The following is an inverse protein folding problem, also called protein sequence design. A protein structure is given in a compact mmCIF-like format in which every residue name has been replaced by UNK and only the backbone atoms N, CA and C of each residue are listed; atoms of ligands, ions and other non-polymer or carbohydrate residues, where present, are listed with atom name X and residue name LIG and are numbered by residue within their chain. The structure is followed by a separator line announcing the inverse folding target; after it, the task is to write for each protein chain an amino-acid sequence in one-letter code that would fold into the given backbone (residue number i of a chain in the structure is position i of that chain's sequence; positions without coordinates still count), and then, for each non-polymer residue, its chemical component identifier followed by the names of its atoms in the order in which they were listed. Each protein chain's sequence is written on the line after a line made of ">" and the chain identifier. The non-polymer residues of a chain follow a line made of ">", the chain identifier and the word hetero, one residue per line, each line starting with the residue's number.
data_IF_624422281758
#
_entry.id   IF_624422281758
#
_cell.length_a   1.000
_cell.length_b   1.000
_cell.length_c   1.000
_cell.angle_alpha   90.00
_cell.angle_beta   90.00
_cell.angle_gamma   90.00
#
_symmetry.space_group_name_H-M   'P 1'
#
loop_
_entity.id
_entity.type
_entity.pdbx_description
1 polymer ?
#
# COMPACT_ATOMS: atom_id res chain seq x y z
N UNK A 1 10.45 11.21 -23.31
CA UNK A 1 9.81 12.29 -22.41
C UNK A 1 9.73 11.06 -21.22
N UNK A 2 11.26 10.73 -21.26
CA UNK A 2 11.84 9.64 -20.60
C UNK A 2 12.24 10.35 -19.14
N UNK A 3 11.57 10.94 -17.99
CA UNK A 3 11.76 11.30 -16.93
C UNK A 3 12.29 9.53 -15.90
N UNK A 4 13.59 9.55 -15.58
CA UNK A 4 14.23 9.11 -15.40
C UNK A 4 14.15 9.23 -13.87
N UNK A 5 12.91 8.67 -13.07
CA UNK A 5 12.79 8.60 -11.61
C UNK A 5 13.73 9.10 -10.51
N UNK A 6 14.43 9.78 -9.89
CA UNK A 6 16.07 9.64 -9.44
C UNK A 6 15.38 8.45 -8.27
N UNK A 7 15.82 7.10 -8.11
CA UNK A 7 16.65 5.93 -6.87
C UNK A 7 16.73 6.91 -5.84
N UNK A 8 16.00 7.37 -4.86
CA UNK A 8 16.79 7.84 -3.43
C UNK A 8 16.08 6.62 -2.68
N UNK A 9 16.41 5.26 -2.01
CA UNK A 9 15.93 5.10 -0.77
C UNK A 9 14.94 4.89 -0.54
N UNK A 10 13.90 3.79 -1.42
CA UNK A 10 12.73 3.60 -0.04
C UNK A 10 11.11 3.97 -0.05
N UNK A 11 11.18 4.55 -1.05
CA UNK A 11 9.49 5.07 -1.31
C UNK A 11 9.00 4.64 -2.58
N UNK A 12 7.78 4.44 -3.36
CA UNK A 12 7.50 4.63 -4.74
C UNK A 12 6.76 5.81 -4.44
N UNK A 13 6.90 6.05 -5.86
CA UNK A 13 6.45 7.43 -5.83
C UNK A 13 4.66 7.40 -5.81
N UNK A 14 3.63 8.34 -5.66
CA UNK A 14 2.28 8.53 -5.38
C UNK A 14 1.30 7.73 -6.33
N UNK A 15 1.98 8.00 -7.67
CA UNK A 15 1.40 7.83 -8.99
C UNK A 15 1.63 6.11 -9.22
N UNK A 16 2.97 5.47 -8.72
CA UNK A 16 3.09 4.04 -8.93
C UNK A 16 2.42 3.17 -7.30
N UNK A 17 2.11 3.65 -6.59
CA UNK A 17 1.61 3.49 -5.44
C UNK A 17 -0.30 3.39 -5.69
N UNK A 18 -1.16 4.59 -6.88
CA UNK A 18 -2.24 4.48 -7.15
C UNK A 18 -2.25 3.33 -8.31
N UNK A 19 -1.15 2.95 -8.88
CA UNK A 19 -1.46 2.23 -9.76
C UNK A 19 -1.65 0.51 -9.18
N UNK A 20 -0.61 0.34 -7.86
CA UNK A 20 -0.40 -0.69 -7.40
C UNK A 20 -1.91 -0.88 -6.29
N UNK A 21 -2.83 0.32 -6.04
CA UNK A 21 -4.13 -0.18 -4.92
C UNK A 21 -5.28 -0.43 -6.36
N UNK A 22 -5.18 0.31 -7.45
CA UNK A 22 -5.81 0.25 -8.82
C UNK A 22 -5.79 -1.38 -8.81
N UNK A 23 -4.69 -2.40 -9.15
CA UNK A 23 -4.52 -3.62 -9.45
C UNK A 23 -5.46 -4.46 -8.19
N UNK A 24 -5.25 -3.77 -6.85
CA UNK A 24 -6.14 -4.86 -5.90
C UNK A 24 -7.17 -4.45 -5.64
N UNK A 25 -7.73 -3.57 -6.50
CA UNK A 25 -9.01 -3.50 -6.24
C UNK A 25 -9.47 -1.93 -5.08
N UNK A 26 -8.36 -1.47 -5.03
CA UNK A 26 -8.31 -0.37 -4.02
C UNK A 26 -8.15 -1.47 -2.28
N UNK A 27 -7.91 -3.22 -2.15
CA UNK A 27 -8.37 -3.71 -1.17
C UNK A 27 -6.79 -3.49 -0.32
N UNK A 28 -7.05 -3.88 0.80
CA UNK A 28 -5.63 -4.04 1.66
C UNK A 28 -5.22 -5.51 1.37
N UNK A 29 -4.34 -6.30 1.15
CA UNK A 29 -3.91 -7.46 0.71
C UNK A 29 -3.71 -8.23 1.55
N UNK A 30 -3.64 -7.68 2.90
CA UNK A 30 -3.85 -8.61 4.24
C UNK A 30 -4.93 -8.92 4.92
N UNK A 31 -5.91 -8.27 4.91
CA UNK A 31 -7.48 -7.93 5.41
C UNK A 31 -8.50 -7.65 4.32
N UNK A 32 -8.28 -7.66 3.10
CA UNK A 32 -9.47 -7.50 2.12
C UNK A 32 -10.27 -5.66 2.40
N UNK A 33 -9.74 -5.26 3.66
CA UNK A 33 -10.99 -4.35 3.42
C UNK A 33 -9.96 -2.82 2.63
N UNK A 34 -11.55 -2.14 1.90
CA UNK A 34 -10.95 -1.10 1.48
C UNK A 34 -11.17 0.01 1.28
N UNK A 35 -10.16 0.63 0.53
CA UNK A 35 -10.40 2.08 0.48
C UNK A 35 -11.37 2.92 1.04
N UNK A 36 -11.41 3.92 1.79
CA UNK A 36 -12.62 4.54 1.84
C UNK A 36 -13.78 4.15 2.64
N UNK A 37 -13.72 2.75 2.84
CA UNK A 37 -14.91 1.94 3.35
C UNK A 37 -14.72 1.97 4.97
N UNK A 38 -15.65 1.77 5.28
CA UNK A 38 -15.33 0.68 7.09
C UNK A 38 -14.30 -0.41 6.89
N UNK A 39 -13.77 -0.48 7.83
CA UNK A 39 -12.74 -1.72 8.03
C UNK A 39 -13.68 -3.03 8.58
N UNK A 40 -13.58 -4.15 8.14
CA UNK A 40 -14.29 -5.17 7.76
C UNK A 40 -13.98 -5.91 9.22
N UNK A 41 -13.29 -5.40 10.29
CA UNK A 41 -12.83 -6.20 11.65
C UNK A 41 -13.36 -5.13 12.41
N UNK A 42 -12.79 -3.79 12.21
CA UNK A 42 -12.51 -2.51 13.01
C UNK A 42 -14.04 -1.72 12.64
N UNK A 43 -15.19 -1.74 12.53
CA UNK A 43 -16.62 -1.12 11.87
C UNK A 43 -16.41 0.41 12.45
N UNK A 44 -15.96 0.85 13.41
CA UNK A 44 -15.53 2.36 13.99
C UNK A 44 -14.46 3.16 13.08
N UNK A 45 -13.89 2.39 12.36
CA UNK A 45 -12.04 2.53 11.21
C UNK A 45 -12.95 3.07 10.31
N UNK A 46 -12.38 3.80 9.67
CA UNK A 46 -12.19 4.36 8.05
C UNK A 46 -10.91 3.89 7.58
N UNK A 47 -11.14 3.13 6.48
CA UNK A 47 -9.98 2.35 5.76
C UNK A 47 -9.47 3.12 4.85
N UNK A 48 -7.42 3.48 5.33
CA UNK A 48 -6.85 4.44 4.85
C UNK A 48 -5.97 3.36 4.47
N UNK A 49 -5.71 3.03 2.92
CA UNK A 49 -4.27 2.64 2.22
C UNK A 49 -2.93 3.01 2.24
N UNK A 50 -1.93 2.67 2.99
CA UNK A 50 -0.71 2.84 3.21
C UNK A 50 0.31 2.15 2.19
N UNK A 51 1.43 2.58 2.12
CA UNK A 51 2.80 1.32 1.51
C UNK A 51 3.11 0.58 2.38
N UNK A 52 2.81 -0.29 2.36
CA UNK A 52 3.14 -1.77 2.87
C UNK A 52 3.93 -2.97 2.13
N UNK A 53 5.05 -3.62 2.88
CA UNK A 53 6.32 -4.58 2.16
C UNK A 53 6.07 -5.97 2.92
N UNK A 54 5.83 -6.68 1.24
CA UNK A 54 5.88 -8.36 1.65
C UNK A 54 6.88 -8.45 2.22
N UNK A 55 8.39 -8.10 2.19
CA UNK A 55 9.15 -8.84 2.46
C UNK A 55 10.29 -7.59 3.38
N UNK A 56 10.45 -7.39 4.80
CA UNK A 56 10.04 -6.58 5.85
C UNK A 56 12.07 -5.89 5.19
N UNK A 57 13.04 -7.33 5.13
CA UNK A 57 14.53 -6.86 4.45
C UNK A 57 14.01 -6.57 3.59
N UNK A 58 13.33 -6.13 2.34
CA UNK A 58 13.60 -5.58 0.90
C UNK A 58 13.05 -4.05 1.33
N UNK A 59 13.53 -3.41 0.49
CA UNK A 59 13.39 -1.69 1.01
C UNK A 59 11.74 -1.45 0.12
N UNK A 60 11.34 -0.74 -0.13
CA UNK A 60 9.97 0.14 -0.87
C UNK A 60 10.33 0.03 -2.31
N UNK A 61 10.50 -1.09 -2.79
CA UNK A 61 10.42 -1.16 -4.21
C UNK A 61 9.50 -1.56 -5.19
N UNK A 62 9.14 -1.57 -6.39
CA UNK A 62 8.43 -2.03 -6.89
C UNK A 62 8.41 -3.52 -6.91
N UNK A 63 7.16 -4.39 -7.14
CA UNK A 63 7.41 -6.05 -6.69
C UNK A 63 7.57 -6.06 -5.35
N UNK A 64 7.46 -5.34 -4.14
CA UNK A 64 7.76 -5.77 -2.88
C UNK A 64 6.70 -4.46 -1.92
N UNK A 65 6.05 -3.65 -2.58
CA UNK A 65 5.43 -2.57 -2.07
C UNK A 65 3.80 -3.29 -2.37
N UNK A 66 2.89 -3.35 -1.55
CA UNK A 66 1.93 -3.74 -1.08
C UNK A 66 0.60 -2.64 -1.05
N UNK A 67 -0.31 -2.82 -1.11
CA UNK A 67 -1.70 -1.68 -0.62
C UNK A 67 -2.60 -2.53 0.86
N UNK A 68 -1.85 -1.87 2.08
CA UNK A 68 -1.89 -2.29 3.55
C UNK A 68 -3.15 -1.44 3.86
N UNK A 69 -3.70 -1.61 4.48
CA UNK A 69 -4.67 -0.84 6.09
C UNK A 69 -3.93 0.14 6.76
N UNK A 70 -4.49 0.84 7.31
CA UNK A 70 -3.24 1.83 8.40
C UNK A 70 -3.56 1.08 9.91
N UNK A 71 -4.38 -0.18 9.78
CA UNK A 71 -4.29 -1.02 11.02
C UNK A 71 -3.41 -2.54 10.84
N UNK A 72 -2.97 -2.84 9.52
CA UNK A 72 -2.42 -3.83 9.40
C UNK A 72 -1.06 -3.53 8.95
N UNK A 73 -0.49 -2.62 8.30
CA UNK A 73 0.48 -1.77 8.38
C UNK A 73 1.38 -1.51 9.61
N UNK A 74 0.50 -1.38 10.85
CA UNK A 74 1.18 -1.01 11.97
C UNK A 74 1.68 -1.96 12.57
N UNK A 75 1.42 -3.41 11.84
CA UNK A 75 2.10 -4.59 12.88
C UNK A 75 2.93 -5.68 11.74
N UNK A 76 3.07 -4.47 10.54
CA UNK A 76 4.30 -5.29 9.65
C UNK A 76 5.30 -5.32 9.83
#
# INVERSE_FOLDING_TARGET
>A
MDTKSDNKLGFISAEEFEKIKKEHDYRCVTCGSKENEYHFLRHNVMVELRQGRIDVKKGFVIGNVIPQCQICNKWS
#
